data_IF_964848546635
#
_entry.id   IF_964848546635
#
_cell.length_a   1.000
_cell.length_b   1.000
_cell.length_c   1.000
_cell.angle_alpha   90.00
_cell.angle_beta   90.00
_cell.angle_gamma   90.00
#
_symmetry.space_group_name_H-M   'P 1'
#
loop_
_entity.id
_entity.type
_entity.pdbx_description
1 polymer ?
#
# COMPACT_ATOMS: atom_id res chain seq x y z
N UNK A 1 36.87 -10.28 -19.54
CA UNK A 1 35.53 -10.43 -18.87
C UNK A 1 34.05 -10.67 -20.14
N UNK A 2 33.91 -11.67 -20.18
CA UNK A 2 33.00 -11.95 -21.23
C UNK A 2 31.72 -11.91 -20.38
N UNK A 3 30.72 -10.78 -21.13
CA UNK A 3 29.33 -11.30 -21.37
C UNK A 3 29.01 -12.13 -21.48
N UNK A 4 27.99 -12.96 -20.74
CA UNK A 4 27.10 -14.04 -21.06
C UNK A 4 25.85 -13.41 -21.47
N UNK A 5 25.38 -14.11 -22.79
CA UNK A 5 24.03 -13.71 -23.18
C UNK A 5 23.25 -14.53 -21.99
N UNK A 6 21.94 -13.55 -21.59
CA UNK A 6 20.90 -14.67 -20.80
C UNK A 6 20.00 -14.82 -21.71
N UNK A 7 19.77 -16.16 -21.01
CA UNK A 7 18.92 -17.18 -21.74
C UNK A 7 17.42 -17.33 -20.98
N UNK A 8 16.66 -16.34 -21.02
CA UNK A 8 15.24 -16.88 -20.05
C UNK A 8 14.58 -15.96 -20.94
N UNK A 9 14.30 -15.74 -22.62
CA UNK A 9 13.41 -15.40 -23.04
C UNK A 9 13.14 -16.38 -24.03
N UNK A 10 11.87 -17.56 -23.52
CA UNK A 10 10.84 -18.46 -24.61
C UNK A 10 10.65 -17.89 -25.89
N UNK A 11 11.67 -18.81 -26.79
CA UNK A 11 11.37 -17.97 -28.42
C UNK A 11 10.38 -18.97 -28.63
N UNK A 12 8.71 -18.48 -28.28
CA UNK A 12 7.57 -18.77 -28.93
C UNK A 12 7.74 -18.57 -30.46
N UNK A 13 8.70 -19.67 -31.18
CA UNK A 13 8.79 -19.75 -32.31
C UNK A 13 6.83 -20.18 -33.14
N UNK A 14 6.37 -18.66 -33.19
CA UNK A 14 4.77 -19.04 -33.98
C UNK A 14 5.21 -18.60 -35.40
N UNK A 15 5.88 -19.77 -36.41
CA UNK A 15 5.49 -19.19 -37.84
C UNK A 15 4.30 -18.81 -37.86
N UNK A 16 3.84 -17.14 -38.09
CA UNK A 16 2.96 -16.45 -38.00
C UNK A 16 2.33 -16.86 -39.64
N UNK A 17 1.33 -17.37 -40.17
CA UNK A 17 1.31 -16.84 -41.56
C UNK A 17 0.75 -15.99 -41.56
N UNK A 18 1.32 -15.59 -42.57
CA UNK A 18 0.71 -13.97 -43.33
C UNK A 18 -0.25 -13.70 -43.90
N UNK A 19 -1.64 -13.36 -43.14
CA UNK A 19 -2.82 -12.75 -43.94
C UNK A 19 -3.90 -12.02 -42.95
N UNK A 20 -3.20 -12.54 -41.86
CA UNK A 20 -4.69 -11.49 -40.91
C UNK A 20 -3.82 -10.28 -40.49
N UNK A 21 -5.04 -9.01 -40.45
CA UNK A 21 -4.33 -7.53 -40.56
C UNK A 21 -4.20 -7.46 -38.91
N UNK A 22 -3.11 -6.66 -38.63
CA UNK A 22 -2.75 -6.62 -37.45
C UNK A 22 -3.58 -6.11 -36.25
N UNK A 23 -4.73 -6.91 -36.12
CA UNK A 23 -5.60 -6.35 -35.36
C UNK A 23 -4.98 -5.46 -33.91
N UNK A 24 -4.99 -4.21 -33.35
CA UNK A 24 -4.39 -3.74 -32.32
C UNK A 24 -4.77 -4.03 -31.12
N UNK A 25 -4.21 -5.05 -30.38
CA UNK A 25 -4.55 -6.02 -29.23
C UNK A 25 -5.15 -4.88 -27.97
N UNK A 26 -4.63 -3.48 -28.02
CA UNK A 26 -4.70 -2.32 -27.12
C UNK A 26 -6.11 -1.98 -27.70
N UNK A 27 -6.62 -1.51 -28.99
CA UNK A 27 -8.04 -0.99 -29.49
C UNK A 27 -8.85 -2.11 -28.77
N UNK A 28 -8.59 -3.27 -28.98
CA UNK A 28 -10.21 -4.50 -28.74
C UNK A 28 -9.99 -4.70 -27.29
N UNK A 29 -8.91 -4.63 -26.69
CA UNK A 29 -8.78 -4.33 -24.81
C UNK A 29 -9.79 -3.29 -24.36
N UNK A 30 -9.44 -1.92 -25.05
CA UNK A 30 -10.27 -1.01 -24.97
C UNK A 30 -11.42 -0.91 -24.89
N UNK A 31 -11.84 -1.47 -26.06
CA UNK A 31 -13.41 -1.83 -26.31
C UNK A 31 -14.67 -3.02 -25.06
N UNK A 32 -13.36 -3.96 -24.89
CA UNK A 32 -13.79 -4.79 -23.57
C UNK A 32 -13.92 -3.96 -22.68
N UNK A 33 -13.25 -3.49 -22.28
CA UNK A 33 -13.17 -2.76 -21.06
C UNK A 33 -14.26 -1.59 -20.79
N UNK A 34 -14.44 -1.20 -21.86
CA UNK A 34 -15.76 -0.43 -22.36
C UNK A 34 -16.98 -1.11 -22.14
N UNK A 35 -16.92 -1.95 -22.71
CA UNK A 35 -18.46 -2.91 -22.97
C UNK A 35 -18.59 -3.86 -21.31
N UNK A 36 -17.38 -4.23 -20.56
CA UNK A 36 -17.52 -4.59 -19.39
C UNK A 36 -18.23 -3.73 -17.95
N UNK A 37 -18.00 -2.33 -18.48
CA UNK A 37 -18.14 -1.20 -17.71
C UNK A 37 -19.83 -1.01 -18.19
N UNK A 38 -20.18 -1.04 -19.32
CA UNK A 38 -21.70 -0.81 -19.64
C UNK A 38 -22.68 -2.06 -19.04
N UNK A 39 -22.00 -3.24 -19.68
CA UNK A 39 -22.81 -4.47 -19.07
C UNK A 39 -23.24 -4.84 -17.53
N UNK A 40 -22.09 -3.95 -16.78
CA UNK A 40 -21.80 -3.93 -15.26
C UNK A 40 -22.91 -2.40 -14.60
N UNK A 41 -23.46 -2.41 -15.46
CA UNK A 41 -24.27 -0.71 -14.93
C UNK A 41 -26.02 -1.19 -14.82
N UNK A 42 -26.65 -0.85 -13.92
CA UNK A 42 -27.96 -1.61 -14.27
C UNK A 42 -28.69 -0.59 -14.69
N UNK A 43 -28.50 0.21 -15.72
CA UNK A 43 -29.34 1.11 -16.96
C UNK A 43 -28.88 0.06 -17.90
N UNK A 44 -28.84 -0.40 -18.08
CA UNK A 44 -28.04 -1.66 -19.27
C UNK A 44 -29.62 -2.63 -19.32
N UNK A 45 -29.76 -2.97 -18.04
CA UNK A 45 -30.42 -4.40 -17.75
C UNK A 45 -31.87 -3.98 -17.64
N UNK A 46 -32.19 -2.58 -17.40
CA UNK A 46 -33.21 -1.73 -17.46
C UNK A 46 -33.86 -1.23 -19.17
N UNK A 47 -32.90 -1.24 -20.29
CA UNK A 47 -33.07 -0.87 -21.45
C UNK A 47 -33.57 -2.16 -22.01
N UNK A 48 -32.53 -3.37 -21.67
CA UNK A 48 -32.40 -4.14 -22.57
C UNK A 48 -34.17 -4.88 -22.13
N UNK A 49 -34.63 -5.28 -20.50
CA UNK A 49 -35.46 -5.50 -20.22
C UNK A 49 -37.05 -5.07 -21.10
N UNK A 50 -36.90 -3.69 -21.29
CA UNK A 50 -37.92 -2.05 -22.22
C UNK A 50 -37.79 -3.04 -23.71
N UNK A 51 -36.78 -3.38 -24.33
CA UNK A 51 -36.64 -3.80 -25.64
C UNK A 51 -37.53 -5.45 -25.23
N UNK A 52 -37.57 -6.49 -24.67
CA UNK A 52 -38.04 -7.40 -24.68
C UNK A 52 -39.41 -7.30 -24.51
N UNK A 53 -40.35 -6.63 -23.29
CA UNK A 53 -41.16 -5.90 -23.38
C UNK A 53 -41.60 -5.48 -24.90
N UNK A 54 -41.44 -4.65 -25.02
CA UNK A 54 -42.19 -3.89 -26.49
C UNK A 54 -42.05 -4.67 -27.23
N UNK A 55 -41.22 -5.69 -27.75
CA UNK A 55 -40.92 -6.90 -28.67
C UNK A 55 -42.60 -7.89 -28.39
N UNK A 56 -42.37 -8.70 -27.42
CA UNK A 56 -43.79 -9.34 -27.13
C UNK A 56 -45.09 -8.28 -26.90
N UNK A 57 -45.22 -7.18 -26.61
CA UNK A 57 -46.45 -6.22 -26.71
C UNK A 57 -46.39 -5.99 -28.69
N UNK A 58 -45.36 -5.63 -29.10
CA UNK A 58 -45.61 -5.36 -30.67
C UNK A 58 -46.19 -6.42 -30.97
N UNK A 59 -45.74 -7.35 -30.73
CA UNK A 59 -46.15 -9.17 -31.47
C UNK A 59 -47.75 -9.80 -30.87
N UNK A 60 -47.88 -9.65 -29.43
CA UNK A 60 -49.22 -9.44 -29.28
C UNK A 60 -49.97 -8.55 -29.94
N UNK A 61 -49.70 -7.31 -30.24
CA UNK A 61 -50.48 -5.98 -31.30
C UNK A 61 -50.93 -6.94 -32.30
N UNK A 62 -49.59 -7.34 -32.82
CA UNK A 62 -49.69 -7.63 -34.60
C UNK A 62 -50.60 -9.22 -34.88
N UNK A 63 -51.34 -9.03 -33.93
CA UNK A 63 -52.49 -10.75 -34.47
C UNK A 63 -52.56 -11.17 -35.65
N UNK A 64 -52.72 -10.04 -36.85
CA UNK A 64 -53.06 -10.59 -38.11
C UNK A 64 -51.46 -10.86 -38.67
N UNK A 65 -49.96 -10.61 -38.29
CA UNK A 65 -49.09 -10.59 -39.07
C UNK A 65 -48.26 -11.70 -38.29
N UNK A 66 -48.52 -12.06 -37.00
CA UNK A 66 -47.75 -12.83 -36.26
C UNK A 66 -46.22 -13.19 -36.56
N UNK A 67 -45.76 -12.19 -36.55
CA UNK A 67 -43.77 -12.27 -37.34
C UNK A 67 -43.47 -13.40 -36.24
N UNK A 68 -43.59 -13.32 -35.22
CA UNK A 68 -42.86 -14.73 -34.07
C UNK A 68 -43.88 -14.56 -32.87
N UNK A 69 -44.49 -16.05 -33.24
CA UNK A 69 -45.54 -16.68 -33.04
C UNK A 69 -45.01 -17.12 -31.25
N UNK A 70 -45.73 -17.31 -30.13
CA UNK A 70 -45.48 -17.97 -29.22
C UNK A 70 -45.15 -19.13 -29.23
N UNK A 71 -43.46 -20.06 -29.11
CA UNK A 71 -42.61 -19.25 -27.85
C UNK A 71 -41.77 -18.43 -28.24
N UNK A 72 -42.17 -17.45 -29.62
CA UNK A 72 -41.02 -16.63 -29.65
C UNK A 72 -39.47 -17.05 -30.07
N UNK A 73 -39.86 -17.89 -31.22
CA UNK A 73 -38.12 -18.48 -31.67
C UNK A 73 -37.13 -17.36 -31.82
N UNK A 74 -37.80 -16.05 -32.91
CA UNK A 74 -36.35 -15.17 -33.46
C UNK A 74 -36.00 -14.82 -32.32
N UNK A 75 -36.69 -14.12 -31.24
CA UNK A 75 -36.17 -13.42 -30.01
C UNK A 75 -35.26 -14.69 -29.09
N UNK A 76 -35.52 -15.91 -28.86
CA UNK A 76 -34.72 -17.07 -28.60
C UNK A 76 -33.48 -17.00 -29.01
N UNK A 77 -33.58 -16.94 -30.86
CA UNK A 77 -32.36 -17.46 -31.30
C UNK A 77 -31.44 -16.01 -30.79
N UNK A 78 -32.25 -14.83 -30.79
CA UNK A 78 -31.19 -13.57 -30.71
C UNK A 78 -30.47 -13.51 -29.53
N UNK A 79 -31.57 -13.94 -28.36
CA UNK A 79 -30.69 -14.50 -26.69
C UNK A 79 -29.49 -15.36 -27.20
N UNK A 80 -30.01 -16.80 -27.86
CA UNK A 80 -28.72 -17.62 -28.04
C UNK A 80 -27.85 -16.71 -28.23
N UNK A 81 -27.47 -16.16 -29.33
CA UNK A 81 -26.26 -15.65 -30.53
C UNK A 81 -25.73 -14.59 -29.51
N UNK A 82 -26.96 -13.86 -28.51
CA UNK A 82 -25.89 -12.35 -27.65
C UNK A 82 -25.13 -13.57 -26.37
N UNK A 83 -25.60 -14.14 -26.24
CA UNK A 83 -25.33 -14.97 -24.91
C UNK A 83 -23.48 -15.64 -25.69
N UNK A 84 -23.46 -16.05 -27.16
CA UNK A 84 -22.82 -16.78 -27.79
C UNK A 84 -21.75 -16.11 -27.94
N UNK A 85 -21.76 -14.45 -28.51
CA UNK A 85 -20.80 -13.76 -28.57
C UNK A 85 -20.25 -12.91 -27.43
N UNK A 86 -20.75 -12.95 -26.28
CA UNK A 86 -20.64 -12.15 -24.60
C UNK A 86 -19.49 -13.29 -24.38
N UNK A 87 -19.91 -14.39 -23.90
CA UNK A 87 -18.45 -15.18 -23.50
C UNK A 87 -16.79 -14.56 -23.97
N UNK A 88 -17.00 -14.65 -25.44
CA UNK A 88 -15.27 -14.30 -25.84
C UNK A 88 -14.87 -12.90 -25.41
N UNK A 89 -15.82 -11.91 -25.46
CA UNK A 89 -16.06 -10.53 -25.22
C UNK A 89 -15.48 -10.46 -23.26
N UNK A 90 -16.07 -11.06 -22.94
CA UNK A 90 -16.19 -10.95 -21.16
C UNK A 90 -14.57 -11.91 -21.04
N UNK A 91 -14.66 -12.91 -21.92
CA UNK A 91 -12.96 -13.52 -21.63
C UNK A 91 -11.81 -12.42 -22.24
N UNK A 92 -12.07 -11.76 -23.46
CA UNK A 92 -11.05 -10.33 -23.50
C UNK A 92 -10.62 -9.38 -22.26
N UNK A 93 -12.01 -9.02 -21.85
CA UNK A 93 -12.06 -7.87 -20.43
C UNK A 93 -11.40 -8.72 -19.58
N UNK A 94 -11.87 -9.95 -18.83
CA UNK A 94 -10.89 -10.45 -17.86
C UNK A 94 -9.78 -10.66 -17.88
N UNK A 95 -9.15 -10.73 -19.10
CA UNK A 95 -7.56 -11.67 -19.63
C UNK A 95 -6.76 -10.01 -19.12
N UNK A 96 -7.14 -8.72 -19.54
CA UNK A 96 -7.15 -7.52 -19.20
C UNK A 96 -7.00 -7.20 -17.87
N UNK A 97 -8.20 -7.30 -16.76
CA UNK A 97 -8.27 -7.21 -15.71
C UNK A 97 -7.51 -7.77 -15.01
N UNK A 98 -6.83 -9.40 -14.89
CA UNK A 98 -6.31 -10.28 -14.64
C UNK A 98 -4.70 -9.90 -14.89
N UNK A 99 -4.33 -8.67 -16.25
CA UNK A 99 -2.85 -8.49 -16.22
C UNK A 99 -2.53 -7.15 -15.36
N UNK A 100 -3.60 -6.46 -14.78
CA UNK A 100 -3.25 -5.16 -14.23
C UNK A 100 -3.42 -5.62 -13.00
N UNK A 101 -4.13 -6.51 -12.40
CA UNK A 101 -4.34 -7.45 -10.81
C UNK A 101 -3.38 -7.63 -10.21
N UNK A 102 -2.34 -8.21 -12.02
CA UNK A 102 -0.73 -9.02 -11.47
C UNK A 102 -0.01 -8.24 -10.86
N UNK A 103 -0.09 -6.87 -12.38
CA UNK A 103 0.87 -5.98 -11.99
C UNK A 103 0.72 -5.42 -10.60
N UNK A 104 -0.16 -4.69 -10.46
CA UNK A 104 -0.99 -4.11 -8.64
C UNK A 104 0.07 -5.26 -7.86
N UNK A 105 -0.83 -6.53 -8.24
CA UNK A 105 -0.37 -6.97 -6.92
C UNK A 105 1.62 -7.65 -7.18
N UNK A 106 2.31 -7.25 -7.95
CA UNK A 106 3.52 -7.46 -7.94
C UNK A 106 4.37 -5.94 -7.34
N UNK A 107 3.73 -5.14 -7.75
CA UNK A 107 4.21 -3.93 -6.70
C UNK A 107 3.72 -4.24 -5.06
N UNK A 108 2.64 -4.52 -4.72
CA UNK A 108 1.57 -4.63 -3.57
C UNK A 108 2.98 -5.34 -2.53
N UNK A 109 3.41 -6.22 -3.36
CA UNK A 109 4.61 -7.19 -2.71
C UNK A 109 5.63 -6.34 -2.71
N UNK A 110 6.25 -5.80 -3.59
CA UNK A 110 7.87 -5.09 -3.85
C UNK A 110 7.61 -3.72 -2.35
N UNK A 111 6.35 -3.21 -2.28
CA UNK A 111 6.26 -2.04 -1.28
C UNK A 111 5.94 -3.26 0.06
N UNK A 112 5.26 -4.16 0.13
CA UNK A 112 5.13 -4.93 1.85
C UNK A 112 6.49 -5.60 1.92
N UNK A 113 7.43 -5.60 0.73
CA UNK A 113 8.92 -5.96 1.34
C UNK A 113 9.85 -5.33 1.74
N UNK A 114 10.03 -4.09 1.07
CA UNK A 114 10.37 -2.35 1.89
C UNK A 114 9.61 -2.18 3.10
N UNK A 115 8.54 -2.24 3.55
CA UNK A 115 7.81 -1.79 4.60
C UNK A 115 8.29 -2.74 6.05
N UNK A 116 8.74 -4.19 5.49
CA UNK A 116 8.94 -4.91 6.24
C UNK A 116 10.35 -4.49 6.94
N UNK A 117 11.26 -4.37 5.40
CA UNK A 117 12.75 -4.25 6.04
C UNK A 117 12.82 -2.78 6.68
N UNK A 118 12.33 -2.06 6.65
CA UNK A 118 11.82 -0.63 7.13
C UNK A 118 11.77 -0.84 8.55
N UNK A 119 10.79 -1.92 8.70
CA UNK A 119 10.46 -1.82 9.72
C UNK A 119 11.25 -2.70 11.12
N UNK A 120 12.13 -3.36 10.45
CA UNK A 120 13.34 -4.31 10.84
C UNK A 120 14.64 -3.12 11.20
N UNK A 121 14.69 -2.33 10.29
CA UNK A 121 15.79 -1.48 10.65
C UNK A 121 15.35 -0.96 11.87
N UNK A 122 13.99 -0.47 11.81
CA UNK A 122 14.17 0.98 12.99
C UNK A 122 14.10 0.07 14.23
N UNK A 123 13.54 -1.53 14.05
CA UNK A 123 13.73 -2.13 15.76
C UNK A 123 15.11 -2.44 15.75
N UNK A 124 15.89 -2.11 14.95
CA UNK A 124 17.14 -2.61 15.21
C UNK A 124 18.13 -1.24 16.09
N UNK A 125 17.62 -0.50 14.89
CA UNK A 125 17.81 0.89 15.55
C UNK A 125 17.38 1.26 17.03
N UNK A 126 16.23 1.17 17.20
CA UNK A 126 15.68 1.64 18.66
C UNK A 126 16.07 0.47 19.64
N UNK A 127 16.40 -0.59 19.21
CA UNK A 127 17.11 -1.85 19.86
C UNK A 127 18.40 -1.05 20.53
N UNK A 128 19.48 -0.91 19.53
CA UNK A 128 20.56 -0.08 20.11
C UNK A 128 20.82 1.38 20.27
N UNK A 129 19.49 1.99 20.38
CA UNK A 129 19.25 3.55 21.12
C UNK A 129 18.76 2.60 22.58
N UNK A 130 18.35 2.14 22.64
CA UNK A 130 17.59 1.53 24.09
C UNK A 130 18.56 1.35 25.06
N UNK A 131 19.68 0.40 24.27
CA UNK A 131 20.90 0.07 24.71
C UNK A 131 21.58 1.34 25.19
N UNK A 132 22.36 2.31 24.64
CA UNK A 132 22.66 3.24 25.04
C UNK A 132 22.15 4.36 26.03
N UNK A 133 20.82 4.53 25.85
CA UNK A 133 20.09 5.25 26.95
C UNK A 133 20.26 4.63 28.32
N UNK A 134 20.11 3.06 28.26
CA UNK A 134 20.12 2.07 29.16
C UNK A 134 21.56 2.72 30.26
N UNK A 135 22.89 2.17 29.33
CA UNK A 135 24.07 2.48 29.78
C UNK A 135 24.06 4.12 30.79
N UNK A 136 23.65 5.35 29.58
CA UNK A 136 23.71 6.50 30.45
C UNK A 136 22.58 6.92 31.43
N UNK A 137 21.37 6.24 31.29
CA UNK A 137 20.76 6.11 32.49
C UNK A 137 20.75 4.82 33.58
N UNK A 138 21.69 4.64 33.91
CA UNK A 138 21.98 4.08 35.24
C UNK A 138 21.54 4.23 36.12
N UNK A 139 20.79 4.35 37.22
CA UNK A 139 20.28 4.78 38.56
C UNK A 139 21.26 4.78 39.16
N UNK A 140 23.04 3.95 39.34
CA UNK A 140 24.00 3.90 40.25
C UNK A 140 24.49 5.28 39.24
N UNK A 141 24.79 5.94 38.23
CA UNK A 141 25.14 6.86 37.45
C UNK A 141 24.79 8.57 37.61
N UNK A 142 23.56 7.55 37.87
CA UNK A 142 22.60 9.60 38.23
C UNK A 142 22.90 9.49 39.87
N UNK A 143 22.92 8.22 40.57
CA UNK A 143 22.73 8.83 42.19
C UNK A 143 24.47 8.87 42.39
N UNK A 144 25.57 8.57 41.77
CA UNK A 144 26.99 8.56 42.05
C UNK A 144 27.39 10.26 41.17
N UNK A 145 26.39 10.46 40.35
CA UNK A 145 26.72 12.23 40.06
C UNK A 145 26.29 13.59 41.17
N UNK A 146 25.10 12.51 41.38
CA UNK A 146 24.33 12.86 42.53
C UNK A 146 24.99 13.43 43.88
N UNK A 147 25.42 12.01 44.38
CA UNK A 147 26.30 12.30 45.51
C UNK A 147 27.81 13.03 45.28
N UNK A 148 27.83 12.80 44.64
CA UNK A 148 29.48 13.61 43.95
C UNK A 148 29.27 15.28 44.13
N UNK A 149 27.93 15.78 43.63
CA UNK A 149 27.73 17.30 43.67
C UNK A 149 27.29 17.55 44.95
N UNK A 150 26.58 16.51 46.29
CA UNK A 150 26.45 16.60 47.41
C UNK A 150 27.57 17.13 48.39
N UNK A 151 28.80 15.57 47.80
CA UNK A 151 30.02 15.87 48.61
C UNK A 151 30.85 17.18 48.23
N UNK A 152 30.81 17.52 46.75
CA UNK A 152 31.53 18.91 46.39
C UNK A 152 30.31 19.99 47.19
N UNK A 153 29.14 20.32 47.41
CA UNK A 153 28.96 21.36 48.24
C UNK A 153 29.16 21.01 49.86
N UNK A 154 28.99 19.68 50.48
CA UNK A 154 29.48 19.93 51.77
C UNK A 154 30.86 20.18 52.09
N UNK A 155 31.93 19.80 50.78
CA UNK A 155 33.44 20.58 51.46
C UNK A 155 33.26 21.55 51.24
N UNK A 156 32.16 22.47 50.20
CA UNK A 156 32.64 23.91 50.26
C UNK A 156 32.05 24.29 51.05
N UNK A 157 31.10 24.28 51.84
CA UNK A 157 30.40 24.77 53.23
C UNK A 157 31.47 24.23 54.15
N UNK A 158 32.15 23.25 54.64
CA UNK A 158 33.51 23.03 55.38
C UNK A 158 34.18 24.05 55.19
N UNK A 159 34.99 24.16 54.07
CA UNK A 159 35.78 24.93 54.02
C UNK A 159 35.38 26.76 54.45
N UNK A 160 34.01 26.79 54.11
CA UNK A 160 33.94 28.00 54.23
C UNK A 160 33.53 28.59 55.90
N UNK A 161 33.05 27.57 56.25
CA UNK A 161 32.99 26.99 58.07
C UNK A 161 34.50 27.80 58.78
N UNK A 162 35.53 26.98 57.90
CA UNK A 162 36.68 26.91 58.50
C UNK A 162 37.20 27.82 58.41
N UNK A 163 37.15 28.78 57.28
CA UNK A 163 37.70 30.06 57.12
C UNK A 163 36.87 31.43 57.56
N UNK A 164 35.82 30.94 57.82
CA UNK A 164 35.33 32.17 58.87
C UNK A 164 35.16 31.76 60.79
N UNK A 165 35.88 30.34 60.84
CA UNK A 165 36.33 30.86 62.12
C UNK A 165 37.83 31.13 62.08
N UNK A 166 38.92 30.96 61.36
CA UNK A 166 40.13 31.37 61.17
C UNK A 166 40.00 33.32 61.57
N UNK A 167 38.96 33.41 60.33
CA UNK A 167 38.95 35.45 60.34
C UNK A 167 38.20 35.71 61.49
N UNK A 168 37.13 34.88 62.59
CA UNK A 168 36.92 34.85 63.62
C UNK A 168 38.22 34.80 64.68
N UNK A 169 38.73 33.64 64.71
CA UNK A 169 40.03 33.70 66.19
C UNK A 169 41.41 34.47 65.73
N UNK A 170 41.70 35.06 64.53
CA UNK A 170 42.59 36.41 64.19
C UNK A 170 41.54 37.33 64.53
N UNK A 171 40.55 37.61 64.09
CA UNK A 171 39.78 38.84 64.60
C UNK A 171 40.26 38.62 66.28
N UNK A 172 39.61 38.20 66.98
CA UNK A 172 39.78 37.44 68.50
C UNK A 172 41.36 37.72 69.14
N UNK A 173 42.35 37.40 68.55
CA UNK A 173 43.72 37.57 68.64
C UNK A 173 44.01 39.04 68.51
N UNK A 174 43.54 40.03 67.54
CA UNK A 174 43.71 40.77 67.40
C UNK A 174 43.11 41.99 68.37
N UNK A 175 42.12 41.80 69.08
CA UNK A 175 41.19 42.08 69.97
C UNK A 175 41.66 42.20 71.61
N UNK A 176 42.81 41.87 72.05
CA UNK A 176 42.98 41.92 73.45
C UNK A 176 43.45 43.60 73.55
N UNK A 177 42.99 44.45 74.49
CA UNK A 177 42.85 45.39 74.71
C UNK A 177 44.50 46.05 75.44
N UNK A 178 44.74 46.77 75.09
CA UNK A 178 45.74 47.33 76.48
C UNK A 178 45.08 48.37 77.18
N UNK A 179 45.41 48.58 78.30
CA UNK A 179 45.22 49.12 79.49
C UNK A 179 43.90 48.65 80.70
#
# INVERSE_FOLDING_TARGET
MAEQPRLDVPSAGARRFGLLPRLNPDAVGAGAEAVARFLGTGRYLAWQTIIVVVWIALNAAAFAWQWDPYPFILLNLAFSTQAAYAAPLILLAQNRQADRDRVQAEEDRARSAAQRADTEYLARELAALRIAVGELATRDFIRGELNRMYDEAEDSERREKKRRKREREQAEADGLPSA
#
